data_IF_666236440352
#
_entry.id   IF_666236440352
#
_cell.length_a   1.000
_cell.length_b   1.000
_cell.length_c   1.000
_cell.angle_alpha   90.00
_cell.angle_beta   90.00
_cell.angle_gamma   90.00
#
_symmetry.space_group_name_H-M   'P 1'
#
loop_
_entity.id
_entity.type
_entity.pdbx_description
1 polymer ?
#
# COMPACT_ATOMS: atom_id res chain seq x y z
N UNK A 1 -37.19 -34.36 -58.38
CA UNK A 1 -36.47 -33.04 -58.23
C UNK A 1 -37.30 -32.17 -57.10
N UNK A 2 -36.97 -33.12 -55.91
CA UNK A 2 -35.69 -32.37 -55.20
C UNK A 2 -35.46 -30.93 -55.03
N UNK A 3 -35.45 -30.62 -53.65
CA UNK A 3 -34.76 -29.55 -52.78
C UNK A 3 -35.31 -28.16 -52.81
N UNK A 4 -36.06 -27.54 -51.45
CA UNK A 4 -35.71 -27.48 -50.25
C UNK A 4 -36.10 -26.06 -49.69
N UNK A 5 -36.43 -26.22 -48.23
CA UNK A 5 -37.09 -25.43 -47.34
C UNK A 5 -36.09 -24.51 -47.10
N UNK A 6 -35.51 -23.11 -47.67
CA UNK A 6 -34.65 -22.31 -46.91
C UNK A 6 -35.30 -20.90 -46.91
N UNK A 7 -35.41 -20.41 -46.09
CA UNK A 7 -34.41 -19.98 -44.70
C UNK A 7 -34.95 -19.11 -43.86
N UNK A 8 -35.81 -19.38 -42.76
CA UNK A 8 -36.16 -18.36 -42.14
C UNK A 8 -34.62 -18.00 -41.17
N UNK A 9 -34.16 -16.58 -42.08
CA UNK A 9 -33.27 -16.11 -40.86
C UNK A 9 -33.23 -15.84 -39.73
N UNK A 10 -33.27 -16.64 -38.65
CA UNK A 10 -33.67 -16.04 -36.98
C UNK A 10 -32.02 -15.45 -36.61
N UNK A 11 -32.29 -13.98 -37.11
CA UNK A 11 -31.50 -13.01 -36.74
C UNK A 11 -32.00 -12.91 -35.25
N UNK A 12 -31.83 -13.34 -34.14
CA UNK A 12 -32.16 -13.49 -32.71
C UNK A 12 -31.61 -14.42 -31.85
N UNK A 13 -30.33 -14.25 -31.18
CA UNK A 13 -29.79 -14.48 -30.10
C UNK A 13 -28.36 -13.81 -29.43
N UNK A 14 -27.62 -13.66 -30.79
CA UNK A 14 -26.41 -12.74 -30.03
C UNK A 14 -26.36 -11.44 -29.53
N UNK A 15 -27.55 -10.13 -29.60
CA UNK A 15 -27.86 -9.61 -29.39
C UNK A 15 -28.60 -9.50 -27.64
N UNK A 16 -29.19 -10.64 -27.21
CA UNK A 16 -29.34 -11.09 -25.86
C UNK A 16 -28.09 -11.54 -25.03
N UNK A 17 -27.20 -12.23 -25.50
CA UNK A 17 -26.18 -12.86 -24.94
C UNK A 17 -24.94 -11.95 -24.93
N UNK A 18 -25.01 -10.72 -25.93
CA UNK A 18 -24.22 -9.32 -25.82
C UNK A 18 -24.76 -8.57 -24.66
N UNK A 19 -26.13 -8.16 -24.51
CA UNK A 19 -26.14 -7.65 -23.77
C UNK A 19 -26.26 -8.19 -21.98
N UNK A 20 -26.05 -9.62 -21.98
CA UNK A 20 -25.95 -10.08 -20.77
C UNK A 20 -24.72 -10.31 -20.06
N UNK A 21 -23.88 -10.60 -20.89
CA UNK A 21 -22.34 -9.82 -20.74
C UNK A 21 -21.79 -8.69 -20.35
N UNK A 22 -22.65 -7.84 -20.71
CA UNK A 22 -22.68 -6.14 -20.73
C UNK A 22 -23.07 -6.32 -19.35
N UNK A 23 -24.38 -6.59 -18.87
CA UNK A 23 -24.88 -6.42 -18.11
C UNK A 23 -23.84 -7.37 -16.56
N UNK A 24 -23.29 -8.21 -17.09
CA UNK A 24 -22.39 -8.71 -16.10
C UNK A 24 -20.95 -7.97 -16.30
N UNK A 25 -20.52 -7.79 -16.94
CA UNK A 25 -19.24 -6.78 -16.99
C UNK A 25 -19.42 -5.25 -15.81
N UNK A 26 -20.85 -4.56 -15.98
CA UNK A 26 -21.12 -3.78 -15.31
C UNK A 26 -21.25 -4.14 -13.65
N UNK A 27 -21.92 -5.34 -13.51
CA UNK A 27 -22.01 -5.51 -12.30
C UNK A 27 -20.95 -5.96 -11.25
N UNK A 28 -19.89 -6.72 -12.31
CA UNK A 28 -18.65 -7.64 -11.81
C UNK A 28 -17.58 -5.84 -11.46
N UNK A 29 -18.02 -4.64 -12.41
CA UNK A 29 -16.92 -3.35 -11.69
C UNK A 29 -17.33 -3.22 -10.88
N UNK A 30 -18.41 -3.00 -10.44
CA UNK A 30 -19.61 -2.45 -9.73
C UNK A 30 -19.21 -2.91 -8.49
N UNK A 31 -19.43 -3.98 -8.28
CA UNK A 31 -18.72 -5.41 -7.35
C UNK A 31 -17.66 -4.94 -6.78
N UNK A 32 -16.40 -4.98 -7.84
CA UNK A 32 -14.91 -4.68 -7.80
C UNK A 32 -14.77 -3.22 -7.17
N UNK A 33 -15.51 -2.10 -7.63
CA UNK A 33 -15.65 -0.80 -7.16
C UNK A 33 -16.00 -0.71 -5.13
N UNK A 34 -17.11 -1.43 -4.82
CA UNK A 34 -17.60 -1.71 -3.50
C UNK A 34 -16.47 -2.17 -2.88
N UNK A 35 -16.04 -3.05 -2.97
CA UNK A 35 -14.76 -3.96 -2.61
C UNK A 35 -13.31 -3.35 -1.84
N UNK A 36 -13.30 -2.50 -3.23
CA UNK A 36 -12.51 -1.43 -3.09
C UNK A 36 -12.67 -0.59 -2.13
N UNK A 37 -13.75 0.11 -1.99
CA UNK A 37 -14.48 0.96 -1.24
C UNK A 37 -14.37 0.43 0.46
N UNK A 38 -14.82 -0.30 0.23
CA UNK A 38 -15.25 -1.19 1.34
C UNK A 38 -13.64 -1.55 2.45
N UNK A 39 -12.70 -1.97 1.61
CA UNK A 39 -11.56 -1.98 2.72
C UNK A 39 -10.57 -0.61 2.71
N UNK A 40 -11.12 0.74 1.95
CA UNK A 40 -10.86 1.81 2.53
C UNK A 40 -11.83 2.35 3.60
N UNK A 41 -12.70 1.76 3.30
CA UNK A 41 -13.99 2.38 4.57
C UNK A 41 -13.67 1.91 6.06
N UNK A 42 -13.80 0.20 5.98
CA UNK A 42 -13.06 -0.37 6.81
C UNK A 42 -11.89 -0.37 7.94
N UNK A 43 -10.84 0.30 6.81
CA UNK A 43 -9.25 0.88 7.27
C UNK A 43 -9.71 2.19 8.05
N UNK A 44 -10.46 3.42 7.52
CA UNK A 44 -10.76 4.59 8.08
C UNK A 44 -11.81 4.70 9.25
N UNK A 45 -12.44 3.32 9.62
CA UNK A 45 -13.35 3.40 10.35
C UNK A 45 -12.99 2.44 11.88
N UNK A 46 -12.01 1.23 11.62
CA UNK A 46 -11.39 0.88 12.59
C UNK A 46 -10.11 1.03 12.90
N UNK A 47 -9.14 2.41 12.38
CA UNK A 47 -8.15 2.70 12.95
C UNK A 47 -8.08 4.50 13.34
N UNK A 48 -8.73 4.18 14.26
CA UNK A 48 -8.59 5.81 15.51
C UNK A 48 -8.13 5.68 16.38
N UNK A 49 -6.92 5.73 16.23
CA UNK A 49 -6.09 5.73 17.06
C UNK A 49 -6.39 7.17 18.49
N UNK A 50 -5.89 6.79 19.37
CA UNK A 50 -5.96 7.89 20.90
C UNK A 50 -4.87 7.91 21.35
N UNK A 51 -4.40 9.07 21.22
CA UNK A 51 -3.08 9.94 21.75
C UNK A 51 -2.59 10.61 20.94
N UNK A 52 -0.74 10.86 20.81
CA UNK A 52 0.07 11.87 19.90
C UNK A 52 1.23 10.48 20.27
N UNK A 53 1.72 10.68 18.77
CA UNK A 53 3.09 9.50 18.56
C UNK A 53 3.75 11.24 17.48
N UNK A 54 5.42 10.58 18.49
CA UNK A 54 6.26 11.55 17.27
C UNK A 54 7.35 10.83 16.95
N UNK A 55 7.99 10.89 15.70
CA UNK A 55 9.44 10.25 15.14
C UNK A 55 10.36 11.10 16.36
N UNK A 56 11.11 10.57 16.68
CA UNK A 56 11.96 10.63 17.89
C UNK A 56 13.25 10.65 16.96
N UNK A 57 13.92 9.48 16.35
CA UNK A 57 14.54 9.27 15.69
C UNK A 57 14.44 8.79 14.20
N UNK A 58 14.76 9.18 13.29
CA UNK A 58 14.98 7.66 12.11
C UNK A 58 16.33 7.68 11.57
N UNK A 59 16.72 6.29 11.42
CA UNK A 59 18.56 6.25 10.76
C UNK A 59 18.24 5.02 9.76
N UNK A 60 19.30 4.60 8.80
CA UNK A 60 19.65 3.69 7.89
C UNK A 60 20.64 2.81 9.01
N UNK A 61 20.41 1.44 8.61
CA UNK A 61 21.22 0.73 9.49
C UNK A 61 21.58 -0.50 8.71
N UNK A 62 22.94 -0.82 8.68
CA UNK A 62 23.14 -2.38 8.01
C UNK A 62 24.70 -2.73 8.88
N UNK A 63 24.58 -3.81 9.36
CA UNK A 63 25.60 -4.43 9.85
C UNK A 63 25.69 -3.77 11.42
N UNK A 64 24.84 -3.70 12.39
CA UNK A 64 24.49 -2.70 13.48
C UNK A 64 25.13 -1.53 13.38
N UNK A 65 25.43 -0.99 12.17
CA UNK A 65 25.95 0.65 12.20
C UNK A 65 24.79 1.45 11.22
N UNK A 66 25.28 2.58 11.91
CA UNK A 66 24.17 3.62 11.07
C UNK A 66 24.98 4.04 9.71
N UNK A 67 24.19 4.12 8.66
CA UNK A 67 24.49 4.10 7.38
C UNK A 67 24.30 5.56 6.66
N UNK A 68 24.58 6.04 5.58
CA UNK A 68 24.21 6.77 4.47
C UNK A 68 23.90 6.49 3.28
N UNK A 69 25.09 5.20 2.94
CA UNK A 69 25.68 4.84 1.70
C UNK A 69 25.87 3.26 1.91
N UNK A 70 25.26 2.22 0.45
CA UNK A 70 25.51 0.70 0.53
C UNK A 70 25.63 0.35 -0.47
N UNK A 71 26.28 -0.36 -0.70
CA UNK A 71 26.10 -1.36 -2.18
C UNK A 71 24.92 -1.82 -2.06
N UNK A 72 24.74 -1.63 -4.07
CA UNK A 72 23.79 -2.39 -4.76
C UNK A 72 23.86 -3.75 -3.98
N UNK A 73 22.39 -4.23 -3.91
CA UNK A 73 21.75 -5.63 -3.36
C UNK A 73 21.65 -5.61 -1.73
N UNK A 74 22.62 -5.00 -1.05
CA UNK A 74 22.77 -4.77 0.12
C UNK A 74 21.31 -4.90 1.10
N UNK A 75 21.20 -5.59 2.21
CA UNK A 75 19.79 -6.07 2.94
C UNK A 75 19.80 -4.74 3.92
N UNK A 76 19.40 -3.30 3.87
CA UNK A 76 19.63 -2.56 4.66
C UNK A 76 18.34 -1.90 5.69
N UNK A 77 18.28 -2.05 6.99
CA UNK A 77 17.19 -1.78 7.65
C UNK A 77 16.87 0.07 8.01
N UNK A 78 15.56 0.51 7.78
CA UNK A 78 14.98 1.22 8.05
C UNK A 78 14.76 1.23 9.16
N UNK A 79 15.28 2.25 10.55
CA UNK A 79 14.96 2.06 12.13
C UNK A 79 14.29 3.31 12.48
N UNK A 80 13.08 2.98 12.91
CA UNK A 80 12.32 4.51 13.01
C UNK A 80 12.26 4.34 14.64
N UNK A 81 12.64 5.20 14.99
CA UNK A 81 12.14 5.30 16.93
C UNK A 81 11.15 6.32 16.89
N UNK A 82 9.82 5.55 17.84
CA UNK A 82 8.58 6.53 18.55
C UNK A 82 8.05 6.95 19.15
N UNK A 83 8.24 8.16 19.78
CA UNK A 83 8.00 8.29 21.20
C UNK A 83 6.76 8.78 21.32
N UNK A 84 5.91 8.63 22.57
CA UNK A 84 4.57 9.20 23.05
C UNK A 84 4.48 9.97 24.22
N UNK A 85 4.30 11.17 24.05
CA UNK A 85 3.91 12.38 25.35
C UNK A 85 3.02 11.72 26.39
N UNK A 86 1.72 11.61 25.53
CA UNK A 86 0.26 10.76 25.61
C UNK A 86 -0.33 9.73 26.21
N UNK A 87 0.82 8.90 25.49
CA UNK A 87 0.73 7.30 25.23
C UNK A 87 -0.13 7.07 23.44
N UNK A 88 -0.08 6.20 23.27
CA UNK A 88 -0.39 6.10 21.75
C UNK A 88 -0.88 4.71 21.52
N UNK A 89 -2.17 4.06 20.65
CA UNK A 89 -3.03 3.34 20.76
C UNK A 89 -3.45 3.11 18.86
N UNK A 90 -3.13 2.50 17.96
CA UNK A 90 -2.97 2.40 16.64
C UNK A 90 -2.21 2.08 16.00
N UNK A 91 -2.96 2.27 14.25
CA UNK A 91 -2.01 1.48 13.55
C UNK A 91 -1.07 2.58 12.81
N UNK A 92 0.02 2.38 12.91
CA UNK A 92 1.10 2.57 12.65
C UNK A 92 2.06 1.95 11.13
N UNK A 93 2.08 3.17 9.73
CA UNK A 93 2.27 2.35 8.77
C UNK A 93 4.03 2.95 8.47
N UNK A 94 4.63 2.37 8.16
CA UNK A 94 5.96 2.85 7.66
C UNK A 94 6.68 2.45 5.83
N UNK A 95 6.56 3.06 5.20
CA UNK A 95 6.86 3.20 4.04
C UNK A 95 8.30 3.28 3.73
N UNK A 96 9.06 2.67 3.47
CA UNK A 96 10.38 2.97 2.61
C UNK A 96 10.14 2.91 1.34
N UNK A 97 10.88 4.18 0.63
CA UNK A 97 10.32 4.62 -0.89
C UNK A 97 11.77 5.11 -1.45
N UNK A 98 11.80 4.78 -2.66
CA UNK A 98 13.07 5.26 -3.86
C UNK A 98 12.69 6.43 -4.22
N UNK A 99 13.57 7.11 -4.08
CA UNK A 99 13.65 8.34 -5.02
C UNK A 99 13.75 8.14 -6.23
N UNK A 100 13.15 8.70 -7.36
CA UNK A 100 13.59 8.23 -9.01
C UNK A 100 13.77 9.86 -9.59
N UNK A 101 14.48 10.33 -10.32
CA UNK A 101 14.79 11.29 -11.21
C UNK A 101 13.83 11.85 -12.25
N UNK A 102 12.89 12.58 -12.24
CA UNK A 102 11.84 12.46 -12.99
C UNK A 102 10.35 11.67 -13.08
N UNK A 103 10.38 10.81 -12.23
CA UNK A 103 9.57 9.71 -12.20
C UNK A 103 9.15 9.88 -10.56
N UNK A 104 7.73 9.35 -10.72
CA UNK A 104 6.86 9.26 -8.90
C UNK A 104 7.81 8.19 -8.13
N UNK A 105 8.05 8.09 -6.72
CA UNK A 105 8.99 7.23 -5.56
C UNK A 105 8.07 6.07 -5.86
N UNK A 106 8.85 4.96 -5.91
CA UNK A 106 8.27 3.79 -5.51
C UNK A 106 8.55 3.31 -4.11
N UNK A 107 7.09 2.73 -3.93
CA UNK A 107 7.25 1.82 -2.43
C UNK A 107 8.12 0.69 -2.58
N UNK A 108 9.51 0.21 -1.38
CA UNK A 108 10.48 -0.68 -1.99
C UNK A 108 9.96 -1.38 -0.65
N UNK A 109 9.94 -1.18 0.27
CA UNK A 109 9.12 -1.66 1.55
C UNK A 109 7.66 -1.29 2.16
N UNK A 110 6.92 -2.19 2.99
CA UNK A 110 5.99 -1.49 3.33
C UNK A 110 5.87 -2.64 4.63
N UNK A 111 5.85 -1.32 5.95
CA UNK A 111 4.83 -2.40 6.72
C UNK A 111 4.18 -1.31 7.73
N UNK A 112 3.05 -2.25 8.70
CA UNK A 112 1.57 -1.67 8.96
C UNK A 112 1.81 -2.55 9.58
N UNK A 113 1.35 -1.85 11.31
CA UNK A 113 1.27 -2.87 12.15
C UNK A 113 0.57 -1.71 13.86
N UNK A 114 -0.06 -2.86 14.09
CA UNK A 114 -0.26 -1.64 15.40
C UNK A 114 0.19 -1.43 16.81
N UNK A 115 0.47 -0.88 17.48
CA UNK A 115 1.21 -0.12 18.67
C UNK A 115 0.91 -0.18 19.57
N UNK A 116 0.47 -0.52 21.15
CA UNK A 116 0.19 0.26 21.62
C UNK A 116 1.46 0.98 22.54
N UNK A 117 2.10 2.17 22.82
CA UNK A 117 2.75 3.15 23.13
C UNK A 117 2.13 3.83 24.40
N UNK A 118 2.72 3.29 25.62
CA UNK A 118 2.57 4.06 26.80
C UNK A 118 3.27 5.43 26.52
N UNK A 119 2.61 6.42 27.87
CA UNK A 119 3.03 7.44 27.77
C UNK A 119 4.55 7.50 28.43
N UNK A 120 6.12 8.35 27.66
CA UNK A 120 6.97 8.98 28.09
C UNK A 120 7.88 7.13 27.49
N UNK A 121 7.20 6.05 26.66
CA UNK A 121 7.78 5.27 25.70
C UNK A 121 8.42 5.37 25.01
N UNK A 122 8.88 4.32 24.70
CA UNK A 122 10.30 4.38 22.76
C UNK A 122 9.62 3.04 22.70
N UNK A 123 9.35 2.66 21.29
CA UNK A 123 8.90 1.73 20.60
C UNK A 123 9.94 2.05 19.59
N UNK A 124 10.47 1.10 18.42
CA UNK A 124 11.17 1.03 17.52
C UNK A 124 10.84 0.23 16.65
N UNK A 125 10.50 0.12 15.15
CA UNK A 125 10.22 -0.32 13.73
C UNK A 125 11.62 -0.24 13.29
N UNK A 126 11.56 -1.73 12.45
CA UNK A 126 12.95 -1.86 11.74
C UNK A 126 12.09 -1.95 10.45
N UNK A 127 12.59 -1.29 9.09
CA UNK A 127 11.87 -1.98 7.89
C UNK A 127 12.65 -2.45 7.11
N UNK A 128 13.10 -3.83 6.98
CA UNK A 128 14.21 -3.98 6.07
C UNK A 128 13.78 -4.19 4.73
N UNK A 129 14.76 -3.81 3.76
CA UNK A 129 14.80 -3.67 2.51
C UNK A 129 15.80 -3.80 1.54
N UNK A 130 16.14 -4.50 -0.08
CA UNK A 130 17.47 -3.80 -0.65
C UNK A 130 17.91 -2.94 -1.25
N UNK A 131 18.62 -2.10 -1.29
CA UNK A 131 19.35 -1.37 -1.73
C UNK A 131 18.71 -1.59 -3.43
N UNK A 132 18.94 -1.00 -4.08
CA UNK A 132 19.15 -1.04 -5.05
C UNK A 132 19.52 0.67 -6.50
N UNK A 133 20.00 0.35 -6.87
CA UNK A 133 20.91 1.57 -7.92
C UNK A 133 20.72 1.60 -9.26
N UNK A 134 19.53 2.84 -9.57
CA UNK A 134 19.51 3.25 -10.89
C UNK A 134 20.49 4.03 -11.47
N UNK A 135 20.14 4.28 -12.70
CA UNK A 135 20.73 5.00 -13.25
C UNK A 135 19.41 6.78 -13.14
N UNK A 136 18.22 6.47 -13.01
CA UNK A 136 17.98 7.20 -12.08
C UNK A 136 17.51 7.58 -10.69
N UNK A 137 17.90 6.75 -9.56
CA UNK A 137 17.92 6.55 -8.45
C UNK A 137 19.10 8.09 -7.76
N UNK A 138 17.94 8.47 -7.04
CA UNK A 138 18.52 9.88 -6.23
C UNK A 138 18.66 9.22 -4.49
N UNK A 139 18.13 8.39 -4.37
CA UNK A 139 18.37 7.61 -2.35
C UNK A 139 17.00 6.95 -2.27
N UNK A 140 17.34 6.92 -0.97
CA UNK A 140 15.65 6.96 -0.32
C UNK A 140 15.32 7.48 0.70
N UNK A 141 13.86 7.53 1.46
CA UNK A 141 13.44 8.31 2.27
C UNK A 141 12.06 7.17 3.15
N UNK A 142 12.01 7.92 4.36
CA UNK A 142 10.51 6.93 4.59
C UNK A 142 9.54 8.06 5.43
N UNK A 143 8.66 7.64 4.68
CA UNK A 143 7.35 8.00 5.31
C UNK A 143 6.82 7.13 6.45
N UNK A 144 6.35 7.89 7.65
CA UNK A 144 5.68 7.52 8.54
C UNK A 144 4.63 8.24 8.36
N UNK A 145 3.53 7.29 8.88
CA UNK A 145 2.17 7.60 9.07
C UNK A 145 1.51 6.86 9.78
N UNK A 146 0.68 7.90 10.76
CA UNK A 146 -0.33 6.90 11.91
C UNK A 146 -1.62 8.16 11.98
N UNK A 147 -2.52 7.63 12.08
CA UNK A 147 -3.79 8.22 12.52
C UNK A 147 -3.96 7.95 14.05
N UNK A 148 -4.88 8.88 14.73
CA UNK A 148 -5.04 9.33 15.87
C UNK A 148 -3.65 10.21 16.89
N UNK A 149 -3.99 11.14 16.84
CA UNK A 149 -3.71 12.45 17.17
C UNK A 149 -4.50 13.46 17.96
N UNK A 150 -4.66 14.15 18.94
CA UNK A 150 -5.40 15.06 19.32
C UNK A 150 -4.72 16.44 18.61
#
# INVERSE_FOLDING_TARGET
MTRDPGSALRLGGWGSVLALLIILLVLASVLAAIYVASEELLERFLMEGSGSLEVAEAFWEFNDSIVEEVREGTLVHAVIRLSSSTGYDGYVEVKVRRDLMFLPDMTVALVRQYYVVRPGAKVEIRVAFRAQCSLLSRGYHVDVTWRGGK
#
